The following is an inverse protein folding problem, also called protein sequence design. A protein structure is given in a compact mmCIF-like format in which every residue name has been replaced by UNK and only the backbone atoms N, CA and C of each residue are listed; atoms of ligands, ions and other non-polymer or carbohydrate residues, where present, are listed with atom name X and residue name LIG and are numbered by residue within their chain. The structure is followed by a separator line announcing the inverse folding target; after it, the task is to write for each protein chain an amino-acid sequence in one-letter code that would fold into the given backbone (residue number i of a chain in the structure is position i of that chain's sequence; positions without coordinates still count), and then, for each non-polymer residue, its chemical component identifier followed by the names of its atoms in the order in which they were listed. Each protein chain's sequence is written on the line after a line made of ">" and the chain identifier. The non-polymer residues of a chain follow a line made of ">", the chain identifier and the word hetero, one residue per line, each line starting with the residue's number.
data_IF_676992789300
#
_entry.id   IF_676992789300
#
_cell.length_a   1.000
_cell.length_b   1.000
_cell.length_c   1.000
_cell.angle_alpha   90.00
_cell.angle_beta   90.00
_cell.angle_gamma   90.00
#
_symmetry.space_group_name_H-M   'P 1'
#
loop_
_entity.id
_entity.type
_entity.pdbx_description
1 polymer ?
#
# COMPACT_ATOMS: atom_id res chain seq x y z
N UNK A 1 -20.07 -10.62 -1.88
CA UNK A 1 -19.30 -11.38 -0.73
C UNK A 1 -17.94 -10.50 -1.01
N UNK A 2 -17.42 -10.65 -2.17
CA UNK A 2 -16.04 -10.10 -2.88
C UNK A 2 -15.67 -8.88 -2.93
N UNK A 3 -16.64 -8.37 -3.89
CA UNK A 3 -17.15 -7.03 -3.80
C UNK A 3 -16.93 -6.06 -2.76
N UNK A 4 -17.39 -6.32 -1.60
CA UNK A 4 -17.96 -5.85 -0.40
C UNK A 4 -15.94 -5.92 0.52
N UNK A 5 -15.70 -7.20 0.57
CA UNK A 5 -14.29 -7.45 0.43
C UNK A 5 -13.29 -6.35 0.30
N UNK A 6 -13.36 -5.92 -1.52
CA UNK A 6 -12.67 -5.20 -1.93
C UNK A 6 -12.02 -4.04 -0.92
N UNK A 7 -13.77 -3.46 -0.85
CA UNK A 7 -13.60 -1.55 -0.29
C UNK A 7 -12.89 -1.89 0.86
N UNK A 8 -12.94 -3.37 1.99
CA UNK A 8 -12.73 -3.22 3.27
C UNK A 8 -11.12 -3.58 2.97
N UNK A 9 -10.82 -4.03 2.43
CA UNK A 9 -9.49 -3.95 2.10
C UNK A 9 -8.63 -3.23 1.59
N UNK A 10 -8.92 -2.21 0.05
CA UNK A 10 -8.63 -1.25 -0.10
C UNK A 10 -8.35 -0.05 0.86
N UNK A 11 -9.08 -0.11 1.64
CA UNK A 11 -9.39 1.48 2.84
C UNK A 11 -8.07 1.53 3.72
N UNK A 12 -7.95 0.19 4.69
CA UNK A 12 -6.08 0.17 5.14
C UNK A 12 -5.22 0.07 4.08
N UNK A 13 -5.02 -0.78 2.78
CA UNK A 13 -3.99 -0.89 2.00
C UNK A 13 -3.93 0.47 1.61
N UNK A 14 -5.01 1.36 0.87
CA UNK A 14 -4.45 2.92 0.79
C UNK A 14 -4.26 4.05 1.97
N UNK A 15 -4.64 3.49 2.91
CA UNK A 15 -3.58 4.18 4.28
C UNK A 15 -1.89 3.79 4.24
N UNK A 16 -1.71 2.50 4.21
CA UNK A 16 -0.38 2.37 4.11
C UNK A 16 -0.04 2.61 3.15
N UNK A 17 -0.16 2.86 2.05
CA UNK A 17 0.57 3.76 0.88
C UNK A 17 0.14 5.23 0.93
N UNK A 18 -0.54 6.13 1.57
CA UNK A 18 -0.48 7.13 1.90
C UNK A 18 0.45 7.42 2.85
N UNK A 19 0.81 6.38 4.29
CA UNK A 19 1.43 6.60 5.09
C UNK A 19 2.87 6.48 4.63
N UNK A 20 3.24 5.54 3.75
CA UNK A 20 4.42 5.50 2.83
C UNK A 20 5.06 6.66 2.25
N UNK A 21 3.65 6.99 1.68
CA UNK A 21 4.33 8.15 0.96
C UNK A 21 4.76 9.60 1.58
N UNK A 22 4.20 9.71 2.54
CA UNK A 22 4.70 10.94 3.55
C UNK A 22 5.84 11.03 4.39
N UNK A 23 5.96 9.53 5.01
CA UNK A 23 7.46 9.07 5.14
C UNK A 23 8.56 9.74 4.25
N UNK A 24 8.32 9.31 2.71
CA UNK A 24 9.34 9.56 1.75
C UNK A 24 9.26 10.91 1.48
N UNK A 25 8.09 11.99 2.10
CA UNK A 25 8.54 13.18 1.73
C UNK A 25 8.65 14.33 2.75
N UNK A 26 9.19 13.36 4.25
CA UNK A 26 9.77 14.11 5.39
C UNK A 26 11.11 14.02 4.77
N UNK A 27 12.09 14.43 6.00
CA UNK A 27 13.54 14.81 6.12
C UNK A 27 13.97 13.23 6.84
N UNK A 28 13.85 12.32 6.22
CA UNK A 28 13.69 10.91 6.94
C UNK A 28 15.16 11.05 6.54
N UNK A 29 15.97 9.93 7.57
CA UNK A 29 17.06 9.27 6.71
C UNK A 29 17.45 8.31 6.11
N UNK A 30 18.29 8.20 5.14
CA UNK A 30 18.29 7.15 4.14
C UNK A 30 17.90 5.92 4.37
N UNK A 31 17.92 5.36 5.56
CA UNK A 31 18.03 3.87 6.02
C UNK A 31 16.22 3.81 6.01
N UNK A 32 15.64 5.14 6.66
CA UNK A 32 14.00 5.36 6.83
C UNK A 32 13.47 5.40 4.98
N UNK A 33 13.78 5.63 4.09
CA UNK A 33 13.83 6.10 2.47
C UNK A 33 13.80 4.88 2.39
N UNK A 34 14.64 3.97 2.21
CA UNK A 34 14.58 2.72 1.65
C UNK A 34 13.58 1.88 2.51
N UNK A 35 13.31 1.67 3.74
CA UNK A 35 11.94 0.62 4.20
C UNK A 35 11.35 1.62 4.11
N UNK A 36 10.51 3.28 3.72
CA UNK A 36 9.38 3.61 3.20
C UNK A 36 9.25 3.06 1.62
N UNK A 37 10.30 3.02 1.04
CA UNK A 37 10.10 2.37 -0.50
C UNK A 37 9.98 0.80 -0.22
N UNK A 38 10.51 0.14 0.03
CA UNK A 38 9.90 -0.83 0.41
C UNK A 38 8.56 -1.26 0.72
N UNK A 39 8.04 -0.37 1.56
CA UNK A 39 7.22 -0.28 2.48
C UNK A 39 5.29 0.08 1.13
N UNK A 40 6.17 0.91 0.20
CA UNK A 40 5.38 1.32 -0.75
C UNK A 40 5.24 0.05 -1.74
N UNK A 41 6.52 -0.16 -2.39
CA UNK A 41 6.25 -1.47 -3.60
C UNK A 41 5.52 -2.48 -3.06
N UNK A 42 5.95 -3.32 -1.78
CA UNK A 42 5.05 -4.27 -1.23
C UNK A 42 3.42 -4.13 -1.12
N UNK A 43 3.09 -2.42 -1.03
CA UNK A 43 1.55 -2.78 -0.98
C UNK A 43 1.03 -2.24 -2.27
N UNK A 44 1.50 -1.63 -3.60
CA UNK A 44 1.29 -1.38 -4.69
C UNK A 44 0.64 -3.07 -5.11
N UNK A 45 2.04 -3.90 -5.27
CA UNK A 45 2.05 -5.47 -5.26
C UNK A 45 1.35 -6.03 -4.72
N UNK A 46 1.02 -5.77 -3.77
CA UNK A 46 -0.73 -6.66 -2.56
C UNK A 46 -1.88 -5.99 -3.39
N UNK A 47 -1.93 -4.89 -3.82
CA UNK A 47 -3.10 -3.98 -4.24
C UNK A 47 -3.57 -4.68 -5.80
N UNK A 48 -2.44 -5.13 -6.51
CA UNK A 48 -2.38 -5.39 -7.52
C UNK A 48 -2.74 -7.00 -7.36
N UNK A 49 -2.33 -7.91 -6.28
CA UNK A 49 -2.90 -9.48 -6.15
C UNK A 49 -4.49 -9.43 -5.94
N UNK A 50 -4.82 -8.29 -5.27
CA UNK A 50 -6.30 -8.23 -4.12
C UNK A 50 -6.76 -7.91 -5.85
N UNK A 51 -6.94 -6.60 -6.53
CA UNK A 51 -7.36 -6.47 -7.55
C UNK A 51 -7.58 -7.81 -8.71
N UNK A 52 -6.56 -8.78 -8.92
CA UNK A 52 -6.41 -9.93 -9.99
C UNK A 52 -7.57 -10.76 -8.85
N UNK A 53 -7.35 -10.99 -7.73
CA UNK A 53 -8.56 -12.00 -7.10
C UNK A 53 -9.91 -11.42 -7.03
N UNK A 54 -10.16 -10.28 -7.38
CA UNK A 54 -11.85 -9.92 -6.93
C UNK A 54 -12.11 -9.55 -8.33
N UNK A 55 -11.20 -9.44 -9.55
CA UNK A 55 -11.84 -9.40 -11.10
C UNK A 55 -12.35 -10.70 -11.57
N UNK A 56 -12.06 -11.88 -10.72
CA UNK A 56 -12.72 -13.49 -11.00
C UNK A 56 -13.35 -13.58 -10.73
#
# INVERSE_FOLDING_TARGET
>A
FLANMSHEIRTPMNAILGLSRLGLKDHTPDQAKDRFNKIHQAGELLLSIINDILDF
#
